data_IF_816031875285
#
_entry.id   IF_816031875285
#
_cell.length_a   1.000
_cell.length_b   1.000
_cell.length_c   1.000
_cell.angle_alpha   90.00
_cell.angle_beta   90.00
_cell.angle_gamma   90.00
#
_symmetry.space_group_name_H-M   'P 1'
#
loop_
_entity.id
_entity.type
_entity.pdbx_description
1 polymer ?
#
# COMPACT_ATOMS: atom_id res chain seq x y z
N UNK A 1 3.92 -9.84 14.83
CA UNK A 1 2.77 -8.79 15.42
C UNK A 1 1.94 -9.87 16.35
N UNK A 2 1.73 -9.50 17.63
CA UNK A 2 0.80 -10.62 18.16
C UNK A 2 -0.82 -9.89 17.85
N UNK A 3 -1.51 -10.96 17.64
CA UNK A 3 -2.56 -10.93 17.82
C UNK A 3 -3.47 -10.41 18.96
N UNK A 4 -4.27 -9.51 19.31
CA UNK A 4 -5.19 -9.53 20.55
C UNK A 4 -6.52 -9.68 20.61
N UNK A 5 -6.95 -10.61 21.99
CA UNK A 5 -8.30 -10.86 21.89
C UNK A 5 -9.19 -10.49 22.69
N UNK A 6 -9.86 -10.39 22.98
CA UNK A 6 -11.13 -9.70 23.61
C UNK A 6 -11.55 -10.57 24.57
N UNK A 7 -12.42 -10.53 25.37
CA UNK A 7 -12.96 -11.42 26.45
C UNK A 7 -14.01 -12.21 25.98
N UNK A 8 -14.08 -11.96 24.76
CA UNK A 8 -15.41 -13.09 23.65
C UNK A 8 -14.39 -13.80 22.91
N UNK A 9 -12.68 -13.94 22.94
CA UNK A 9 -11.95 -14.67 22.22
C UNK A 9 -11.92 -14.32 20.71
N UNK A 10 -12.35 -12.61 20.34
CA UNK A 10 -12.58 -12.36 18.96
C UNK A 10 -11.65 -11.21 18.80
N UNK A 11 -10.90 -10.84 17.74
CA UNK A 11 -10.22 -10.06 17.13
C UNK A 11 -10.59 -8.77 17.63
N UNK A 12 -9.40 -7.98 18.46
CA UNK A 12 -9.21 -6.94 18.83
C UNK A 12 -8.27 -5.76 17.98
N UNK A 13 -8.37 -4.98 18.39
CA UNK A 13 -7.44 -3.79 17.79
C UNK A 13 -5.97 -3.80 18.68
N UNK A 14 -5.55 -4.01 18.09
CA UNK A 14 -3.86 -4.16 19.04
C UNK A 14 -3.19 -2.72 18.57
N UNK A 15 -2.10 -1.90 18.84
CA UNK A 15 -1.34 -1.06 18.82
C UNK A 15 -1.03 -0.91 17.45
N UNK A 16 -0.81 0.29 17.02
CA UNK A 16 -0.25 0.54 15.34
C UNK A 16 0.80 -0.31 15.69
N UNK A 17 1.47 -1.53 14.40
CA UNK A 17 2.38 -1.95 14.34
C UNK A 17 3.30 -1.18 13.35
N UNK A 18 2.98 -0.89 12.06
CA UNK A 18 3.91 -0.27 11.20
C UNK A 18 2.48 -0.05 10.24
N UNK A 19 3.48 1.53 9.10
CA UNK A 19 2.36 2.11 8.59
C UNK A 19 3.17 1.74 6.78
N UNK A 20 2.48 1.28 6.05
CA UNK A 20 2.88 1.31 4.28
C UNK A 20 2.66 2.42 3.62
N UNK A 21 3.49 3.15 3.33
CA UNK A 21 2.96 4.38 1.83
C UNK A 21 3.42 3.70 0.54
N UNK A 22 2.39 4.15 -0.32
CA UNK A 22 3.05 4.51 -1.54
C UNK A 22 2.56 5.75 -2.50
N UNK A 23 3.43 6.20 -3.40
CA UNK A 23 3.47 7.69 -3.47
C UNK A 23 4.14 7.65 -4.90
N UNK A 24 3.27 8.54 -5.79
CA UNK A 24 3.29 8.24 -7.31
C UNK A 24 3.88 9.91 -7.90
N UNK A 25 4.60 10.18 -8.59
CA UNK A 25 5.30 11.84 -8.89
C UNK A 25 6.39 11.16 -10.30
N UNK A 26 5.90 12.01 -11.16
CA UNK A 26 6.69 11.60 -12.66
C UNK A 26 8.13 11.74 -12.70
N UNK A 27 8.17 10.31 -13.31
CA UNK A 27 9.88 10.32 -13.46
C UNK A 27 10.20 9.16 -12.24
N UNK A 28 9.32 8.53 -11.34
CA UNK A 28 10.24 8.38 -9.76
C UNK A 28 10.51 6.85 -10.27
N UNK A 29 9.15 5.81 -11.48
CA UNK A 29 9.38 4.88 -11.53
C UNK A 29 10.67 4.08 -12.47
N UNK A 30 11.78 5.67 -13.17
CA UNK A 30 12.34 5.11 -14.27
C UNK A 30 13.74 4.43 -13.25
N UNK A 31 13.39 4.40 -12.22
CA UNK A 31 15.26 3.42 -11.65
C UNK A 31 14.21 1.87 -11.02
N UNK A 32 12.93 1.45 -11.62
CA UNK A 32 12.59 0.40 -10.92
C UNK A 32 13.18 -0.82 -11.51
N UNK A 33 13.17 -1.99 -11.51
CA UNK A 33 13.77 -3.07 -12.25
C UNK A 33 12.76 -3.46 -12.93
N UNK A 34 13.20 -3.72 -14.30
CA UNK A 34 12.33 -4.08 -15.65
C UNK A 34 11.32 -4.29 -15.63
N UNK A 35 11.24 -5.03 -14.97
CA UNK A 35 10.42 -6.36 -14.94
C UNK A 35 9.48 -6.08 -13.35
N UNK A 36 9.60 -4.94 -12.70
CA UNK A 36 9.52 -4.72 -11.53
C UNK A 36 8.45 -3.19 -11.35
N UNK A 37 8.44 -3.04 -13.13
CA UNK A 37 7.90 -1.29 -13.16
C UNK A 37 6.47 -1.53 -13.29
N UNK A 38 5.82 -0.39 -12.31
CA UNK A 38 4.18 -0.32 -11.89
C UNK A 38 4.22 0.77 -11.89
N UNK A 39 4.46 1.61 -12.93
CA UNK A 39 4.70 2.86 -13.46
C UNK A 39 5.45 3.74 -12.35
N UNK A 40 4.90 5.17 -12.01
CA UNK A 40 5.84 5.84 -11.66
C UNK A 40 6.00 5.63 -9.94
N UNK A 41 5.03 4.96 -9.22
CA UNK A 41 5.01 4.52 -8.00
C UNK A 41 6.38 4.10 -7.04
N UNK A 42 6.76 4.71 -5.82
CA UNK A 42 7.60 4.41 -5.06
C UNK A 42 6.71 3.62 -3.49
N UNK A 43 7.29 2.96 -2.96
CA UNK A 43 7.19 2.00 -1.82
C UNK A 43 8.17 2.59 -0.28
N UNK A 44 7.32 3.18 0.44
CA UNK A 44 7.98 3.62 1.61
C UNK A 44 7.13 2.29 2.95
N UNK A 45 8.05 2.04 4.16
CA UNK A 45 7.50 1.53 4.95
C UNK A 45 8.42 2.32 6.43
N UNK A 46 7.55 2.29 7.55
CA UNK A 46 7.46 3.34 8.50
C UNK A 46 6.83 2.96 9.91
N UNK A 47 7.82 2.46 11.27
CA UNK A 47 7.18 2.31 12.03
C UNK A 47 6.75 3.21 12.90
N UNK A 48 5.96 3.07 13.90
CA UNK A 48 4.99 3.83 14.32
C UNK A 48 4.93 5.54 15.26
N UNK A 49 6.55 5.33 15.07
CA UNK A 49 7.25 7.09 15.59
C UNK A 49 7.59 6.95 14.34
N UNK A 50 7.23 7.11 12.87
CA UNK A 50 7.44 8.01 12.00
C UNK A 50 9.36 6.94 11.11
N UNK A 51 9.66 6.20 12.15
CA UNK A 51 10.91 6.50 11.52
C UNK A 51 11.10 5.25 10.37
N UNK A 52 11.16 5.45 8.91
CA UNK A 52 11.66 4.89 7.73
C UNK A 52 12.17 3.46 8.45
N UNK A 53 11.89 2.05 7.76
CA UNK A 53 11.88 1.33 7.64
C UNK A 53 12.72 0.49 6.53
N UNK A 54 13.87 0.07 6.81
CA UNK A 54 14.77 -0.70 5.50
C UNK A 54 13.85 -2.06 5.11
N UNK A 55 13.46 -2.06 4.22
CA UNK A 55 12.60 -3.72 3.86
C UNK A 55 12.77 -3.89 1.95
N UNK A 56 12.66 -4.91 1.76
CA UNK A 56 12.37 -5.17 0.58
C UNK A 56 11.48 -4.90 -0.31
N UNK A 57 11.36 -4.02 -1.39
CA UNK A 57 10.28 -3.44 -1.69
C UNK A 57 10.31 -4.08 -2.72
N UNK A 58 11.28 -5.21 -3.18
CA UNK A 58 10.76 -5.81 -4.63
C UNK A 58 9.30 -6.74 -4.82
N UNK A 59 9.01 -6.91 -3.02
CA UNK A 59 7.74 -7.97 -2.71
C UNK A 59 6.42 -6.60 -2.81
N UNK A 60 6.73 -5.67 -2.74
CA UNK A 60 5.77 -4.49 -2.86
C UNK A 60 5.42 -4.43 -4.58
N UNK A 61 6.17 -4.33 -4.89
CA UNK A 61 6.18 -4.08 -6.90
C UNK A 61 5.41 -5.52 -7.66
N UNK A 62 6.00 -6.49 -7.15
CA UNK A 62 5.96 -7.19 -7.85
C UNK A 62 3.89 -7.97 -6.90
N UNK A 63 3.62 -7.58 -6.03
CA UNK A 63 2.49 -7.53 -5.43
C UNK A 63 1.72 -6.97 -6.52
N UNK A 64 2.08 -5.62 -6.41
CA UNK A 64 0.99 -4.94 -6.99
C UNK A 64 1.11 -4.18 -8.97
N UNK A 65 1.99 -4.74 -9.31
CA UNK A 65 2.13 -5.21 -10.62
C UNK A 65 1.12 -5.69 -11.14
N UNK A 66 0.78 -6.99 -10.82
CA UNK A 66 -0.37 -7.97 -11.78
C UNK A 66 -1.95 -7.24 -11.75
N UNK A 67 -1.86 -5.56 -11.30
CA UNK A 67 -3.10 -4.70 -11.30
C UNK A 67 -3.18 -4.24 -12.64
N UNK A 68 -1.83 -4.20 -13.12
CA UNK A 68 -1.87 -3.08 -14.34
C UNK A 68 -2.54 -1.92 -14.20
N UNK A 69 -1.93 -1.28 -15.44
CA UNK A 69 -2.00 0.08 -15.74
C UNK A 69 -3.81 0.73 -15.46
N UNK A 70 -4.73 -0.29 -15.78
CA UNK A 70 -6.38 -0.44 -15.92
C UNK A 70 -6.45 -0.14 -14.55
N UNK A 71 -5.78 -0.52 -13.38
CA UNK A 71 -6.32 -0.10 -11.85
C UNK A 71 -5.22 0.75 -11.06
N UNK A 72 -4.36 1.71 -11.99
CA UNK A 72 -3.16 2.36 -11.50
C UNK A 72 -2.00 1.91 -10.62
N UNK A 73 -2.04 0.44 -10.64
CA UNK A 73 -1.58 -0.24 -9.90
C UNK A 73 -1.96 -0.50 -8.33
N UNK A 74 -3.09 0.05 -8.18
CA UNK A 74 -3.86 0.33 -6.69
C UNK A 74 -5.07 -1.16 -6.79
N UNK A 75 -4.83 -1.52 -5.33
CA UNK A 75 -5.97 -2.68 -5.10
C UNK A 75 -7.49 -2.55 -4.60
N UNK A 76 -7.51 -0.78 -4.13
CA UNK A 76 -8.72 -0.42 -4.17
C UNK A 76 -9.16 0.68 -5.00
N UNK A 77 -8.91 0.25 -6.15
CA UNK A 77 -8.51 1.85 -7.12
C UNK A 77 -10.20 2.03 -7.46
N UNK A 78 -11.18 0.83 -7.88
CA UNK A 78 -12.71 1.05 -8.22
C UNK A 78 -13.15 1.65 -7.00
N UNK A 79 -13.31 0.77 -5.78
CA UNK A 79 -14.00 1.37 -4.91
C UNK A 79 -13.66 2.98 -4.35
N UNK A 80 -12.36 2.91 -4.59
CA UNK A 80 -12.20 4.30 -4.04
C UNK A 80 -12.47 5.51 -4.84
N UNK A 81 -12.77 5.27 -6.33
CA UNK A 81 -13.33 6.16 -7.67
C UNK A 81 -15.16 6.02 -7.51
N UNK A 82 -15.70 4.88 -7.05
CA UNK A 82 -17.05 4.84 -6.47
C UNK A 82 -17.45 4.99 -5.73
N UNK A 83 -17.10 4.95 -4.65
CA UNK A 83 -17.72 5.96 -3.50
C UNK A 83 -16.91 7.65 -3.41
N UNK A 84 -16.44 8.23 -4.45
CA UNK A 84 -16.42 9.83 -4.64
C UNK A 84 -16.68 9.72 -5.53
N UNK A 85 -17.44 9.21 -6.76
CA UNK A 85 -18.45 9.43 -7.62
C UNK A 85 -20.15 9.72 -7.09
N UNK A 86 -20.46 8.72 -6.11
CA UNK A 86 -21.04 8.80 -5.27
C UNK A 86 -21.30 9.70 -4.55
N UNK A 87 -20.47 10.33 -3.90
CA UNK A 87 -20.58 11.52 -2.92
C UNK A 87 -20.74 12.78 -3.26
N UNK A 88 -21.08 13.11 -4.61
CA UNK A 88 -21.08 14.30 -5.25
C UNK A 88 -22.80 14.59 -5.35
N UNK A 89 -23.16 14.14 -4.59
CA UNK A 89 -25.02 13.99 -4.38
C UNK A 89 -25.20 14.86 -3.05
#
# INVERSE_FOLDING_TARGET
>A
GNFEKGADGLLIKADLAKVFVMHKEAGWGANAPENLKNGDWIFSAFKPNGERLEVDYTKCRSCHLPLGDSKDYVHRYDEYFEKRAHGAH
#
